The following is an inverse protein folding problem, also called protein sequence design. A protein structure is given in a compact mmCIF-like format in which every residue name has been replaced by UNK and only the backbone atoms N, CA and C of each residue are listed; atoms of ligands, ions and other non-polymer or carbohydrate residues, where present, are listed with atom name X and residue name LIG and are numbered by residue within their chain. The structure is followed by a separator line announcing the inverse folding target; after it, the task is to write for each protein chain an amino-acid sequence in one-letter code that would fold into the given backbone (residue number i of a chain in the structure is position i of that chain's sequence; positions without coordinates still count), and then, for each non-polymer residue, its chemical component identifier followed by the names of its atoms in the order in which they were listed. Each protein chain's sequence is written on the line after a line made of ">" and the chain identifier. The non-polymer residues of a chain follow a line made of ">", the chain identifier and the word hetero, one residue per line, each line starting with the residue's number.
data_IF_663506339010
#
_entry.id   IF_663506339010
#
_cell.length_a   1.000
_cell.length_b   1.000
_cell.length_c   1.000
_cell.angle_alpha   90.00
_cell.angle_beta   90.00
_cell.angle_gamma   90.00
#
_symmetry.space_group_name_H-M   'P 1'
#
loop_
_entity.id
_entity.type
_entity.pdbx_description
1 polymer ?
#
# COMPACT_ATOMS: atom_id res chain seq x y z
N UNK A 1 -15.18 -14.02 -15.12
CA UNK A 1 -14.17 -12.74 -15.37
C UNK A 1 -14.77 -11.80 -14.75
N UNK A 2 -14.60 -11.36 -13.51
CA UNK A 2 -15.12 -10.22 -12.78
C UNK A 2 -14.42 -10.07 -11.52
N UNK A 3 -13.85 -8.81 -11.18
CA UNK A 3 -12.85 -8.59 -10.71
C UNK A 3 -11.54 -7.36 -10.77
N UNK A 4 -12.30 -6.32 -11.49
CA UNK A 4 -11.20 -5.31 -11.74
C UNK A 4 -11.47 -4.47 -10.41
N UNK A 5 -10.67 -4.56 -9.36
CA UNK A 5 -10.92 -3.43 -8.66
C UNK A 5 -10.58 -2.16 -8.82
N UNK A 6 -11.85 -1.55 -8.25
CA UNK A 6 -11.68 -0.16 -8.66
C UNK A 6 -10.34 0.48 -8.01
N UNK A 7 -9.67 0.92 -9.56
CA UNK A 7 -8.38 1.59 -9.69
C UNK A 7 -8.29 2.68 -9.04
N UNK A 8 -9.37 3.21 -7.74
CA UNK A 8 -9.50 4.33 -6.88
C UNK A 8 -8.64 4.50 -6.10
N UNK A 9 -7.86 4.86 -5.70
CA UNK A 9 -6.87 5.34 -4.51
C UNK A 9 -7.84 6.62 -3.82
N UNK A 10 -7.93 5.94 -2.46
CA UNK A 10 -8.93 7.36 -1.82
C UNK A 10 -8.04 8.44 -1.03
N UNK A 11 -8.13 9.84 -0.58
CA UNK A 11 -7.51 10.54 0.05
C UNK A 11 -6.96 9.53 1.81
N UNK A 12 -5.71 9.40 2.23
CA UNK A 12 -5.01 8.68 3.18
C UNK A 12 -5.23 9.79 4.62
N UNK A 13 -5.85 9.58 5.80
CA UNK A 13 -5.82 10.49 6.67
C UNK A 13 -5.42 9.79 8.08
N UNK A 14 -4.63 10.93 8.37
CA UNK A 14 -3.96 10.98 10.24
C UNK A 14 -2.89 9.33 9.56
N UNK A 15 -3.48 8.39 11.06
CA UNK A 15 -2.43 7.47 10.87
C UNK A 15 -1.67 7.19 9.60
N UNK A 16 -2.70 6.78 8.57
CA UNK A 16 -2.68 6.11 7.47
C UNK A 16 -1.64 7.00 6.38
N UNK A 17 -1.79 8.47 5.96
CA UNK A 17 -0.95 9.27 5.60
C UNK A 17 0.74 9.07 5.78
N UNK A 18 0.89 9.02 7.62
CA UNK A 18 2.04 8.58 7.69
C UNK A 18 2.90 7.19 7.49
N UNK A 19 1.97 5.83 7.45
CA UNK A 19 1.84 5.06 7.15
C UNK A 19 2.86 4.18 5.74
N UNK A 20 2.38 5.66 4.90
CA UNK A 20 2.70 5.16 3.75
C UNK A 20 4.11 6.38 3.01
N UNK A 21 4.72 6.45 3.81
CA UNK A 21 5.73 7.71 3.70
C UNK A 21 6.92 6.52 3.36
N UNK A 22 7.37 6.17 1.93
CA UNK A 22 8.33 5.43 1.65
C UNK A 22 9.64 5.70 2.79
N UNK A 23 10.46 6.62 3.21
CA UNK A 23 11.44 7.25 3.65
C UNK A 23 11.36 6.28 5.25
N UNK A 24 10.09 5.85 6.14
CA UNK A 24 9.91 5.02 7.09
C UNK A 24 9.61 3.55 7.42
N UNK A 25 10.30 2.85 7.76
CA UNK A 25 9.65 1.49 7.63
C UNK A 25 8.80 1.28 8.93
N UNK A 26 7.61 0.84 8.94
CA UNK A 26 6.32 0.86 9.43
C UNK A 26 6.10 -0.33 10.18
N UNK A 27 5.60 -0.43 11.48
CA UNK A 27 4.50 -1.46 12.04
C UNK A 27 3.10 -0.89 11.99
N UNK A 28 2.26 -1.52 11.29
CA UNK A 28 0.95 -0.96 12.16
C UNK A 28 -0.05 -1.86 12.15
N UNK A 29 -0.83 -1.68 13.39
CA UNK A 29 -1.75 -2.78 14.15
C UNK A 29 -3.22 -2.00 13.44
N UNK A 30 -3.48 -3.27 12.61
CA UNK A 30 -5.65 -2.09 12.21
C UNK A 30 -6.13 -3.49 12.34
N UNK A 31 -7.69 -3.51 12.48
CA UNK A 31 -8.69 -3.72 12.83
C UNK A 31 -9.36 -4.20 11.32
N UNK A 32 -9.91 -5.46 11.48
CA UNK A 32 -10.52 -5.66 9.89
C UNK A 32 -11.55 -4.54 9.44
N UNK A 33 -11.79 -4.37 8.02
CA UNK A 33 -12.20 -3.41 6.99
C UNK A 33 -11.47 -1.94 7.21
N UNK A 34 -10.46 -1.79 7.72
CA UNK A 34 -9.89 -0.48 8.37
C UNK A 34 -8.85 0.44 7.32
N UNK A 35 -8.96 0.04 5.95
CA UNK A 35 -8.21 0.18 4.83
C UNK A 35 -6.75 -0.35 4.74
N UNK A 36 -6.42 -1.35 5.31
CA UNK A 36 -5.12 -1.87 5.12
C UNK A 36 -4.79 -2.18 4.03
N UNK A 37 -5.61 -3.18 3.35
CA UNK A 37 -5.08 -2.75 1.57
C UNK A 37 -4.64 -1.79 0.78
N UNK A 38 -5.72 -0.73 1.38
CA UNK A 38 -5.25 0.74 0.14
C UNK A 38 -3.98 1.23 0.64
N UNK A 39 -3.54 0.80 1.81
CA UNK A 39 -2.64 1.83 2.82
C UNK A 39 -1.05 0.76 1.89
N UNK A 40 -1.17 -0.83 1.97
CA UNK A 40 0.08 -0.92 1.03
C UNK A 40 0.06 -0.66 -0.31
N UNK A 41 -0.97 -0.59 -1.17
CA UNK A 41 -1.07 -0.40 -2.30
C UNK A 41 -0.51 1.18 -2.60
N UNK A 42 -1.18 2.16 -1.70
CA UNK A 42 -0.49 3.61 -1.84
C UNK A 42 1.06 3.60 -1.53
N UNK A 43 1.29 2.59 -0.34
CA UNK A 43 2.92 2.57 -0.04
C UNK A 43 3.58 2.05 -1.11
N UNK A 44 3.07 1.13 -2.48
CA UNK A 44 3.81 0.34 -3.00
C UNK A 44 3.66 1.19 -4.50
N UNK A 45 2.88 2.29 -4.56
CA UNK A 45 2.61 3.34 -5.51
C UNK A 45 3.66 4.88 -4.65
N UNK A 46 3.71 4.92 -4.27
CA UNK A 46 5.20 5.94 -3.50
C UNK A 46 6.37 5.65 -4.03
N UNK A 47 6.69 4.25 -3.24
CA UNK A 47 7.88 3.83 -3.44
C UNK A 47 8.40 3.75 -5.03
N UNK A 48 7.44 3.47 -5.93
CA UNK A 48 7.73 3.40 -7.41
C UNK A 48 7.74 4.50 -7.95
N UNK A 49 7.38 5.71 -7.11
CA UNK A 49 7.42 7.15 -7.34
C UNK A 49 8.96 7.53 -7.50
N UNK A 50 9.10 6.72 -5.98
CA UNK A 50 11.06 7.24 -5.78
C UNK A 50 11.93 7.15 -6.90
N UNK A 51 12.90 8.09 -7.42
CA UNK A 51 13.74 8.40 -8.33
C UNK A 51 14.54 7.19 -7.93
N UNK A 52 14.92 6.09 -9.19
CA UNK A 52 15.56 5.36 -9.33
C UNK A 52 15.12 3.74 -8.68
N UNK A 53 13.87 3.85 -7.79
CA UNK A 53 13.15 2.59 -7.73
C UNK A 53 12.73 1.82 -8.60
N UNK A 54 13.04 0.58 -8.88
CA UNK A 54 12.68 -0.37 -10.20
C UNK A 54 11.61 -1.66 -9.30
N UNK A 55 10.56 -1.72 -9.72
CA UNK A 55 9.40 -2.43 -9.70
C UNK A 55 9.97 -3.80 -8.74
N UNK A 56 11.14 -4.53 -9.50
CA UNK A 56 11.62 -5.79 -8.92
C UNK A 56 12.04 -5.74 -7.35
N UNK A 57 12.59 -4.35 -7.03
CA UNK A 57 13.37 -4.39 -6.38
C UNK A 57 12.05 -4.35 -5.04
N UNK A 58 10.27 -4.23 -5.35
CA UNK A 58 9.84 -4.05 -4.22
C UNK A 58 8.64 -5.36 -3.88
N UNK A 59 9.11 -6.24 -3.09
CA UNK A 59 8.65 -7.34 -2.47
C UNK A 59 7.20 -7.35 -1.68
N UNK A 60 6.14 -7.88 -2.17
CA UNK A 60 4.71 -7.75 -1.84
C UNK A 60 4.58 -9.21 -0.91
N UNK A 61 4.59 -9.29 -0.07
CA UNK A 61 3.68 -10.75 0.92
C UNK A 61 2.56 -10.57 1.43
N UNK A 62 2.07 -11.62 0.96
CA UNK A 62 0.43 -11.95 1.70
C UNK A 62 0.37 -13.48 2.07
N UNK A 63 -0.50 -13.74 2.66
CA UNK A 63 -1.01 -15.42 3.31
C UNK A 63 -1.82 -16.43 2.26
N UNK A 64 -2.78 -15.16 1.29
CA UNK A 64 -3.60 -15.49 0.70
C UNK A 64 -3.32 -15.29 -1.32
N UNK A 65 -3.56 -16.48 -2.03
CA UNK A 65 -4.15 -16.19 -3.13
C UNK A 65 -5.35 -15.66 -3.45
N UNK A 66 -5.72 -14.68 -3.82
CA UNK A 66 -7.16 -14.31 -4.19
C UNK A 66 -6.76 -13.60 -5.63
#
# INVERSE_FOLDING_TARGET
>A
MSGVGSGKVYPLQGNQALAVDPRDSVWLSASAGTGKTQVLSARVLRLLLEPGVRPEQILCLTFTKA
#
